data_IF_231284620824
#
_entry.id   IF_231284620824
#
_cell.length_a   1.000
_cell.length_b   1.000
_cell.length_c   1.000
_cell.angle_alpha   90.00
_cell.angle_beta   90.00
_cell.angle_gamma   90.00
#
_symmetry.space_group_name_H-M   'P 1'
#
loop_
_entity.id
_entity.type
_entity.pdbx_description
1 polymer ?
#
# COMPACT_ATOMS: atom_id res chain seq x y z
N UNK A 1 10.15 -16.33 -17.11
CA UNK A 1 9.98 -15.54 -15.51
C UNK A 1 8.13 -15.93 -15.27
N UNK A 2 8.61 -16.13 -13.76
CA UNK A 2 7.15 -17.04 -13.31
C UNK A 2 6.64 -15.95 -12.31
N UNK A 3 5.76 -15.52 -12.61
CA UNK A 3 4.65 -14.79 -12.02
C UNK A 3 3.49 -15.13 -11.31
N UNK A 4 3.37 -14.76 -10.26
CA UNK A 4 1.86 -15.54 -8.95
C UNK A 4 0.87 -14.25 -8.49
N UNK A 5 0.21 -14.23 -9.25
CA UNK A 5 -1.08 -13.57 -9.04
C UNK A 5 -1.80 -13.67 -7.24
N UNK A 6 -2.12 -13.15 -6.57
CA UNK A 6 -2.62 -13.75 -4.77
C UNK A 6 -3.92 -14.02 -5.18
N UNK A 7 -4.85 -14.92 -5.24
CA UNK A 7 -6.05 -15.01 -4.87
C UNK A 7 -6.87 -13.87 -4.27
N UNK A 8 -7.97 -12.99 -4.52
CA UNK A 8 -8.27 -11.83 -4.01
C UNK A 8 -7.41 -11.13 -3.70
N UNK A 9 -6.21 -10.79 -3.77
CA UNK A 9 -5.30 -10.02 -3.13
C UNK A 9 -4.68 -10.69 -1.83
N UNK A 10 -5.32 -11.53 -1.36
CA UNK A 10 -5.02 -11.89 0.06
C UNK A 10 -3.40 -12.47 0.50
N UNK A 11 -2.66 -12.20 1.27
CA UNK A 11 -1.73 -12.57 1.35
C UNK A 11 -1.15 -13.01 2.88
N UNK A 12 -0.13 -12.94 3.42
CA UNK A 12 0.48 -12.78 5.00
C UNK A 12 2.00 -13.18 3.96
N UNK A 13 2.78 -13.17 5.35
CA UNK A 13 4.46 -13.49 5.51
C UNK A 13 4.60 -14.90 4.92
N UNK A 14 4.03 -16.09 5.60
CA UNK A 14 4.16 -17.32 5.33
C UNK A 14 3.29 -17.26 3.76
N UNK A 15 2.63 -16.95 3.04
CA UNK A 15 2.35 -16.78 1.84
C UNK A 15 3.16 -16.33 1.15
N UNK A 16 3.80 -15.24 1.24
CA UNK A 16 5.14 -14.59 0.83
C UNK A 16 6.36 -15.58 0.44
N UNK A 17 6.65 -16.18 1.57
CA UNK A 17 7.69 -17.14 2.03
C UNK A 17 7.54 -18.23 0.93
N UNK A 18 6.72 -18.66 0.94
CA UNK A 18 6.12 -19.97 -0.05
C UNK A 18 6.52 -19.90 -1.29
N UNK A 19 5.84 -17.86 -1.72
CA UNK A 19 5.99 -17.96 -3.05
C UNK A 19 7.15 -17.92 -3.72
N UNK A 20 8.11 -18.01 -2.87
CA UNK A 20 9.36 -17.33 -2.71
C UNK A 20 10.56 -18.56 -2.60
N UNK A 21 9.79 -19.37 -1.87
CA UNK A 21 10.57 -21.42 -2.06
C UNK A 21 10.03 -21.77 -3.33
N UNK A 22 8.89 -22.06 -3.97
CA UNK A 22 8.53 -21.89 -4.83
C UNK A 22 9.09 -21.87 -6.40
N UNK A 23 9.51 -20.77 -6.50
CA UNK A 23 10.84 -20.17 -7.73
C UNK A 23 10.04 -19.30 -8.45
N UNK A 24 9.26 -18.57 -7.78
CA UNK A 24 8.59 -17.11 -8.46
C UNK A 24 9.16 -16.29 -8.92
N UNK A 25 9.90 -15.56 -9.55
CA UNK A 25 10.00 -14.20 -9.77
C UNK A 25 9.96 -13.05 -9.25
N UNK A 26 8.43 -12.87 -9.55
CA UNK A 26 7.84 -11.77 -8.38
C UNK A 26 6.01 -12.49 -8.36
N UNK A 27 5.49 -11.72 -7.62
CA UNK A 27 3.94 -11.88 -6.85
C UNK A 27 3.44 -10.11 -7.10
N UNK A 28 1.76 -10.58 -7.17
CA UNK A 28 0.96 -9.42 -6.86
C UNK A 28 0.51 -9.48 -6.28
N UNK A 29 0.15 -8.69 -5.19
CA UNK A 29 -0.87 -8.30 -4.28
C UNK A 29 -2.20 -7.58 -4.67
N UNK A 30 -2.92 -6.84 -3.96
CA UNK A 30 -4.13 -6.22 -4.23
C UNK A 30 -3.79 -4.62 -3.71
N UNK A 31 -2.84 -4.14 -3.02
CA UNK A 31 -2.01 -3.37 -2.55
C UNK A 31 -2.55 -2.10 -3.74
N UNK A 32 -3.08 -1.36 -3.84
CA UNK A 32 -3.14 0.06 -4.87
C UNK A 32 -1.59 1.17 -5.21
N UNK A 33 -0.99 1.03 -6.11
CA UNK A 33 0.16 2.02 -5.84
C UNK A 33 1.12 1.82 -7.53
N UNK A 34 1.86 2.12 -7.02
CA UNK A 34 2.92 1.31 -8.76
C UNK A 34 4.19 0.55 -8.35
N UNK A 35 3.93 -0.34 -9.08
CA UNK A 35 4.76 -1.35 -8.92
C UNK A 35 6.33 -0.95 -8.87
N UNK A 36 7.59 -1.32 -7.83
CA UNK A 36 8.59 -1.00 -8.00
C UNK A 36 9.46 -1.90 -7.32
N UNK A 37 10.84 -1.88 -7.60
CA UNK A 37 12.11 -2.96 -6.68
C UNK A 37 12.25 -2.57 -5.47
N UNK A 38 12.10 -1.63 -4.63
CA UNK A 38 12.60 -0.92 -3.53
C UNK A 38 12.02 -1.81 -2.36
N UNK A 39 11.10 -2.32 -2.58
CA UNK A 39 10.55 -3.28 -1.38
C UNK A 39 10.93 -4.83 -1.66
N UNK A 40 10.84 -5.12 -2.85
CA UNK A 40 11.33 -6.45 -2.87
C UNK A 40 10.06 -6.78 -4.20
N UNK A 41 10.16 -7.94 -4.79
CA UNK A 41 8.73 -8.31 -6.21
C UNK A 41 7.99 -9.13 -5.49
N UNK A 42 7.76 -9.38 -4.41
CA UNK A 42 6.61 -10.52 -3.93
C UNK A 42 4.96 -10.06 -3.28
N UNK A 43 5.51 -8.81 -3.08
CA UNK A 43 4.04 -8.19 -2.40
C UNK A 43 3.35 -6.47 -3.91
N UNK A 44 4.13 -6.79 -4.79
CA UNK A 44 4.43 -5.69 -5.99
C UNK A 44 2.58 -5.52 -5.89
N UNK A 45 2.35 -4.10 -5.98
CA UNK A 45 0.56 -3.15 -5.67
C UNK A 45 0.47 -3.34 -7.24
N UNK A 46 -0.55 -3.14 -7.34
CA UNK A 46 -1.26 -2.58 -8.90
C UNK A 46 -2.37 -1.83 -8.41
N UNK A 47 -3.52 -1.44 -9.12
CA UNK A 47 -4.46 -0.53 -9.50
C UNK A 47 -5.58 -1.28 -10.39
N UNK A 48 -6.67 -1.73 -9.37
CA UNK A 48 -7.51 -2.54 -9.98
C UNK A 48 -8.44 -1.64 -10.66
N UNK A 49 -8.54 -2.26 -12.35
CA UNK A 49 -9.52 -1.63 -13.04
C UNK A 49 -10.69 -3.14 -13.36
N UNK A 50 -11.48 -2.21 -13.11
CA UNK A 50 -12.55 -2.85 -13.08
C UNK A 50 -14.22 -1.93 -13.74
N UNK A 51 -15.37 -2.20 -14.02
CA UNK A 51 -16.28 -1.81 -14.66
C UNK A 51 -16.83 -0.23 -13.95
N UNK A 52 -16.44 -0.13 -12.81
CA UNK A 52 -16.73 0.77 -11.76
C UNK A 52 -15.64 1.86 -11.95
N UNK A 53 -14.16 1.61 -11.82
CA UNK A 53 -13.03 2.16 -11.75
C UNK A 53 -11.75 2.08 -12.81
N UNK A 54 -12.72 1.84 -13.98
CA UNK A 54 -11.92 1.60 -15.62
C UNK A 54 -12.35 2.46 -16.53
N UNK A 55 -12.56 3.77 -15.96
CA UNK A 55 -12.56 5.40 -16.40
C UNK A 55 -11.42 6.00 -17.23
N UNK A 56 -11.25 7.14 -17.96
CA UNK A 56 -10.66 7.42 -18.54
C UNK A 56 -9.21 7.90 -17.14
N UNK A 57 -10.38 8.76 -16.74
CA UNK A 57 -9.33 9.68 -15.51
C UNK A 57 -8.66 8.92 -14.86
N UNK A 58 -8.94 7.63 -14.41
CA UNK A 58 -8.70 6.22 -13.40
C UNK A 58 -7.65 6.15 -14.25
N UNK A 59 -7.19 5.50 -15.85
CA UNK A 59 -6.64 5.09 -16.17
C UNK A 59 -5.24 5.91 -16.25
N UNK A 60 -5.48 7.47 -16.47
CA UNK A 60 -4.51 8.56 -16.78
C UNK A 60 -3.77 8.79 -15.56
N UNK A 61 -4.47 8.48 -14.31
CA UNK A 61 -3.97 8.91 -12.57
C UNK A 61 -2.55 7.50 -12.62
N UNK A 62 -3.45 6.60 -12.92
CA UNK A 62 -3.11 5.11 -12.62
C UNK A 62 -1.39 5.02 -13.06
N UNK A 63 -1.38 5.29 -15.13
CA UNK A 63 -0.30 5.08 -15.60
C UNK A 63 0.52 6.81 -15.07
N UNK A 64 0.07 7.82 -14.63
CA UNK A 64 1.35 8.75 -14.25
C UNK A 64 1.28 8.79 -12.82
N UNK A 65 1.13 7.69 -12.24
CA UNK A 65 1.35 7.43 -10.87
C UNK A 65 3.04 7.10 -10.76
N UNK A 66 3.64 7.48 -9.80
CA UNK A 66 4.83 7.39 -8.69
C UNK A 66 4.49 6.48 -8.13
N UNK A 67 5.95 6.10 -7.43
CA UNK A 67 5.83 4.98 -5.96
C UNK A 67 6.18 6.11 -4.75
N UNK A 68 5.51 5.57 -3.80
CA UNK A 68 5.86 6.72 -2.56
C UNK A 68 6.46 4.98 -2.06
N UNK A 69 8.11 5.19 -2.07
CA UNK A 69 9.05 4.45 -1.54
C UNK A 69 9.22 4.45 0.37
N UNK A 70 8.73 3.43 0.78
CA UNK A 70 8.39 3.07 1.85
C UNK A 70 9.10 2.03 2.73
N UNK A 71 9.89 1.80 3.74
CA UNK A 71 10.30 0.91 4.42
C UNK A 71 9.78 1.11 6.43
N UNK A 72 9.85 -0.18 6.54
CA UNK A 72 10.32 -0.35 8.31
C UNK A 72 8.04 -0.14 8.52
N UNK A 73 7.86 -0.71 7.60
CA UNK A 73 6.37 -0.49 7.76
C UNK A 73 5.49 -1.63 8.69
N UNK A 74 4.60 -0.99 9.56
CA UNK A 74 4.66 -1.74 10.83
C UNK A 74 2.79 -1.67 10.73
N UNK A 75 1.82 -2.37 10.88
CA UNK A 75 2.31 -4.05 11.32
C UNK A 75 2.81 -4.17 10.11
N UNK A 76 3.96 -5.37 9.83
CA UNK A 76 4.86 -5.75 9.18
C UNK A 76 3.98 -7.23 8.38
N UNK A 77 3.12 -7.61 9.11
CA UNK A 77 2.09 -8.45 8.08
C UNK A 77 0.67 -7.89 8.32
N UNK A 78 0.40 -7.97 6.82
CA UNK A 78 -1.06 -7.59 7.06
C UNK A 78 -2.15 -8.80 7.45
N UNK A 79 -2.18 -9.63 8.10
CA UNK A 79 -3.12 -10.37 8.84
C UNK A 79 -2.86 -9.18 10.46
N UNK A 80 -3.56 -9.12 11.01
CA UNK A 80 -3.84 -8.07 11.91
C UNK A 80 -4.11 -9.28 13.54
N UNK A 81 -3.08 -8.87 13.91
CA UNK A 81 -3.21 -9.32 15.82
C UNK A 81 -3.87 -8.13 16.76
N UNK A 82 -3.95 -7.56 15.99
CA UNK A 82 -4.33 -6.40 17.11
C UNK A 82 -4.99 -5.22 16.30
N UNK A 83 -6.25 -4.83 16.40
CA UNK A 83 -7.64 -3.93 16.23
C UNK A 83 -8.07 -2.53 17.03
N UNK A 84 -7.89 -1.30 16.63
CA UNK A 84 -7.19 -1.34 15.88
C UNK A 84 -5.49 -0.85 15.77
N UNK A 85 -4.97 -1.70 14.41
CA UNK A 85 -3.53 -1.48 13.91
C UNK A 85 -2.65 -0.33 14.28
N UNK A 86 -1.17 -0.58 15.14
CA UNK A 86 -0.36 0.85 15.11
C UNK A 86 0.45 0.80 13.78
N UNK A 87 -0.34 1.59 12.89
CA UNK A 87 0.60 1.62 11.76
C UNK A 87 1.50 2.78 10.99
N UNK A 88 2.42 2.68 10.80
CA UNK A 88 3.20 3.70 10.14
C UNK A 88 4.66 2.84 9.64
N UNK A 89 5.23 3.64 9.29
CA UNK A 89 6.35 3.19 8.00
C UNK A 89 7.45 4.34 7.54
N UNK A 90 8.46 4.31 7.35
CA UNK A 90 9.82 4.98 6.95
C UNK A 90 9.28 5.77 5.58
N UNK A 91 9.46 7.03 5.56
CA UNK A 91 9.45 7.21 3.85
C UNK A 91 10.97 7.22 3.03
N UNK A 92 11.34 7.03 2.20
CA UNK A 92 12.65 7.40 1.70
C UNK A 92 13.39 8.36 1.46
N UNK A 93 14.72 8.27 1.53
CA UNK A 93 15.59 9.23 1.72
C UNK A 93 15.22 10.57 0.42
N UNK A 94 14.59 9.78 -0.86
CA UNK A 94 14.48 11.00 -1.80
C UNK A 94 13.09 11.12 -1.79
N UNK A 95 12.05 11.59 -0.28
CA UNK A 95 11.15 12.17 -0.85
C UNK A 95 11.02 13.52 0.17
N UNK A 96 10.74 13.90 -0.54
CA UNK A 96 10.91 15.57 -0.02
C UNK A 96 9.27 16.32 0.45
N UNK A 97 8.97 16.08 0.45
CA UNK A 97 7.79 16.89 0.38
C UNK A 97 6.30 15.99 1.56
N UNK A 98 7.20 15.59 2.37
CA UNK A 98 6.30 14.50 3.17
C UNK A 98 5.58 15.09 4.22
N UNK A 99 5.58 16.39 4.47
CA UNK A 99 4.51 16.82 4.98
C UNK A 99 3.46 17.15 4.24
N UNK A 100 3.10 16.78 3.24
CA UNK A 100 1.67 16.90 2.40
C UNK A 100 1.56 15.35 1.67
N UNK A 101 2.06 14.49 2.88
CA UNK A 101 1.73 13.33 3.07
C UNK A 101 0.14 13.33 3.45
N UNK A 102 -0.75 12.24 2.39
CA UNK A 102 -2.31 12.10 3.09
C UNK A 102 -2.37 10.69 2.78
N UNK A 103 -3.26 10.21 4.08
CA UNK A 103 -3.80 9.04 4.05
C UNK A 103 -5.26 8.62 4.49
N UNK A 104 -5.88 7.82 3.64
CA UNK A 104 -7.50 7.70 3.34
C UNK A 104 -7.57 6.07 3.52
N UNK A 105 -8.64 6.32 4.58
CA UNK A 105 -9.06 4.63 4.81
C UNK A 105 -11.21 4.52 4.25
N UNK A 106 -11.23 3.73 4.26
CA UNK A 106 -12.39 3.80 2.59
C UNK A 106 -13.66 3.96 4.35
N UNK A 107 -13.59 3.73 5.51
CA UNK A 107 -14.76 3.75 6.01
C UNK A 107 -14.51 5.42 7.11
N UNK A 108 -12.94 5.34 7.53
CA UNK A 108 -13.06 6.75 8.40
C UNK A 108 -12.46 8.25 7.49
N UNK A 109 -12.37 8.14 5.98
CA UNK A 109 -12.08 9.41 5.53
C UNK A 109 -10.47 9.27 5.72
N UNK A 110 -10.11 10.49 6.02
CA UNK A 110 -8.72 10.89 6.10
C UNK A 110 -8.11 10.96 7.36
N UNK A 111 -7.32 10.48 7.10
CA UNK A 111 -6.86 9.99 8.82
C UNK A 111 -5.43 10.97 9.22
N UNK A 112 -5.46 10.57 10.35
CA UNK A 112 -4.36 12.11 10.68
C UNK A 112 -2.96 10.70 10.70
N UNK A 113 -2.12 12.36 9.97
CA UNK A 113 -0.53 11.71 9.70
C UNK A 113 0.39 12.35 10.43
N UNK A 114 1.12 11.93 11.61
CA UNK A 114 1.85 12.25 12.29
C UNK A 114 3.38 12.17 11.44
N UNK A 115 4.20 13.15 11.18
CA UNK A 115 5.33 12.82 10.72
C UNK A 115 6.77 13.61 11.42
N UNK A 116 8.02 12.79 11.80
CA UNK A 116 8.85 12.73 12.98
C UNK A 116 9.86 12.40 11.94
N UNK A 117 10.65 13.63 11.59
CA UNK A 117 11.65 12.87 11.10
C UNK A 117 11.20 12.64 9.30
N UNK A 118 11.37 11.77 9.11
CA UNK A 118 10.81 10.52 7.50
C UNK A 118 9.99 9.51 8.47
N UNK A 119 10.19 9.62 9.65
CA UNK A 119 8.84 8.63 10.13
C UNK A 119 7.37 8.74 10.00
N UNK A 120 6.48 8.06 9.09
CA UNK A 120 4.96 8.44 9.42
C UNK A 120 4.37 7.18 9.95
N UNK A 121 3.13 8.06 11.25
CA UNK A 121 2.69 7.35 11.98
C UNK A 121 1.07 7.83 11.58
N UNK A 122 0.48 6.52 11.00
CA UNK A 122 -0.78 6.92 11.15
C UNK A 122 -2.10 6.49 11.98
N UNK A 123 -2.57 7.43 12.82
CA UNK A 123 -3.45 7.47 13.68
C UNK A 123 -5.06 7.06 13.09
N UNK A 124 -5.37 5.55 13.60
CA UNK A 124 -6.63 4.68 13.08
C UNK A 124 -7.99 5.23 14.16
N UNK A 125 -8.62 6.33 13.68
CA UNK A 125 -9.43 6.72 15.01
C UNK A 125 -10.56 5.67 15.85
N UNK A 126 -10.21 4.74 14.70
CA UNK A 126 -11.14 3.34 15.48
C UNK A 126 -10.90 1.81 14.77
N UNK A 127 -11.67 0.94 15.33
CA UNK A 127 -11.21 -0.64 14.51
C UNK A 127 -11.41 -0.66 13.01
N UNK A 128 -10.95 -1.28 12.19
CA UNK A 128 -10.78 -1.49 10.91
C UNK A 128 -12.05 -2.27 10.86
N UNK A 129 -13.03 -2.37 9.96
CA UNK A 129 -13.74 -2.88 9.99
C UNK A 129 -13.62 -3.85 8.49
N UNK A 130 -14.59 -5.06 8.31
CA UNK A 130 -14.85 -6.34 7.08
C UNK A 130 -13.27 -7.04 7.08
N UNK A 131 -13.71 -7.79 6.44
CA UNK A 131 -12.67 -9.17 6.18
C UNK A 131 -11.37 -8.54 5.75
N UNK A 132 -11.38 -7.53 5.11
CA UNK A 132 -10.61 -6.48 3.97
C UNK A 132 -10.59 -4.88 4.20
N UNK A 133 -9.47 -4.65 5.32
CA UNK A 133 -9.62 -2.89 5.23
C UNK A 133 -8.06 -2.66 4.73
N UNK A 134 -8.50 -1.20 3.79
CA UNK A 134 -7.08 -0.74 3.09
C UNK A 134 -7.40 0.95 3.65
N UNK A 135 -5.84 1.05 4.08
CA UNK A 135 -5.36 2.55 3.83
C UNK A 135 -4.45 2.60 2.55
N UNK A 136 -4.85 3.92 2.02
CA UNK A 136 -4.00 4.48 0.84
C UNK A 136 -3.34 5.69 1.27
N UNK A 137 -2.16 5.93 0.72
CA UNK A 137 -1.33 6.80 1.50
C UNK A 137 -1.04 7.52 0.12
N UNK A 138 -0.67 9.08 -0.24
CA UNK A 138 -0.48 9.79 -1.14
C UNK A 138 0.14 11.04 -1.05
N UNK A 139 0.88 11.63 -1.87
CA UNK A 139 1.77 12.87 -2.16
C UNK A 139 2.48 13.06 -3.09
N UNK A 140 2.55 14.61 -3.26
CA UNK A 140 2.55 15.08 -4.23
C UNK A 140 4.00 14.48 -4.57
N UNK A 141 4.38 14.21 -6.63
CA UNK A 141 5.69 13.70 -6.94
C UNK A 141 5.91 15.19 -8.13
N UNK A 142 6.60 14.71 -9.27
CA UNK A 142 6.84 15.93 -10.39
C UNK A 142 5.10 16.67 -10.71
N UNK A 143 5.44 17.89 -11.04
CA UNK A 143 4.23 18.42 -11.64
C UNK A 143 3.32 17.42 -11.88
N UNK A 144 1.87 17.83 -11.32
CA UNK A 144 0.79 16.78 -12.16
C UNK A 144 0.76 15.10 -11.46
N UNK A 145 1.90 14.73 -11.16
CA UNK A 145 1.94 13.01 -10.40
C UNK A 145 1.86 13.14 -8.98
N UNK A 146 1.21 12.28 -8.55
CA UNK A 146 0.67 11.44 -7.26
C UNK A 146 1.94 10.45 -7.26
N UNK A 147 2.03 9.97 -5.71
CA UNK A 147 2.87 8.95 -5.44
C UNK A 147 2.48 8.47 -4.82
N UNK A 148 1.93 7.17 -4.56
CA UNK A 148 1.36 6.38 -4.11
C UNK A 148 1.74 4.92 -3.30
N UNK A 149 1.07 5.08 -2.09
CA UNK A 149 1.31 3.85 -1.44
C UNK A 149 0.14 3.22 -0.67
N UNK A 150 -0.60 1.60 -0.83
CA UNK A 150 -1.47 1.46 -0.19
C UNK A 150 -1.56 0.54 0.57
N UNK A 151 -1.53 -0.50 1.43
CA UNK A 151 -1.56 -1.36 2.46
C UNK A 151 -2.76 -1.73 2.46
N UNK A 152 -3.48 -3.18 2.80
CA UNK A 152 -4.54 -3.94 2.76
C UNK A 152 -4.31 -4.25 3.68
N UNK A 153 -5.51 -4.18 5.01
CA UNK A 153 -4.66 -5.28 6.29
C UNK A 153 -6.25 -6.36 6.07
N UNK A 154 -6.01 -7.49 6.93
CA UNK A 154 -6.68 -8.78 6.61
C UNK A 154 -6.97 -8.68 8.43
N UNK A 155 -8.90 -8.49 8.56
CA UNK A 155 -9.12 -8.22 9.76
C UNK A 155 -9.77 -9.96 10.25
N UNK A 156 -9.86 -10.50 11.03
CA UNK A 156 -10.93 -11.93 11.33
C UNK A 156 -12.26 -11.38 11.69
#
# INVERSE_FOLDING_TARGET
MCIRDSPYGEYNLEVVQLVREAGFDAAFGQNSGVAHGYNGFYELPRFAMNEQYGNRERLELAINGLPLKVSEIVPEDVVLTQNPPLYGFTLAPDMDQERQLRCFNSKYGKLDVSIIGRRAEIRMPGPLVGKRARVNCTMPGAPGRWRWFGRQFLTE
#
